data_IF_615690619822
#
_entry.id   IF_615690619822
#
_cell.length_a   1.000
_cell.length_b   1.000
_cell.length_c   1.000
_cell.angle_alpha   90.00
_cell.angle_beta   90.00
_cell.angle_gamma   90.00
#
_symmetry.space_group_name_H-M   'P 1'
#
loop_
_entity.id
_entity.type
_entity.pdbx_description
1 polymer ?
#
# COMPACT_ATOMS: atom_id res chain seq x y z
N UNK A 1 4.28 -20.91 -8.22
CA UNK A 1 4.59 -19.47 -7.56
C UNK A 1 4.49 -19.93 -5.84
N UNK A 2 5.11 -19.61 -5.44
CA UNK A 2 5.34 -19.78 -4.05
C UNK A 2 4.19 -18.30 -3.48
N UNK A 3 3.53 -18.70 -2.56
CA UNK A 3 2.70 -17.21 -1.52
C UNK A 3 3.67 -16.17 -1.54
N UNK A 4 5.34 -16.49 -0.66
CA UNK A 4 5.76 -15.31 -1.18
C UNK A 4 6.10 -14.81 -2.19
N UNK A 5 6.64 -15.23 -3.54
CA UNK A 5 6.70 -14.77 -4.99
C UNK A 5 5.60 -13.87 -5.00
N UNK A 6 4.29 -13.79 -4.61
CA UNK A 6 2.96 -13.06 -4.79
C UNK A 6 2.94 -12.10 -4.35
N UNK A 7 2.72 -12.25 -2.48
CA UNK A 7 3.04 -11.21 -1.82
C UNK A 7 4.15 -10.23 -2.73
N UNK A 8 5.93 -10.51 -2.65
CA UNK A 8 6.35 -9.92 -3.10
C UNK A 8 6.42 -8.84 -4.71
N UNK A 9 5.31 -9.89 -5.48
CA UNK A 9 4.98 -9.24 -6.48
C UNK A 9 3.51 -7.70 -6.10
N UNK A 10 2.79 -8.09 -5.61
CA UNK A 10 2.01 -7.17 -5.10
C UNK A 10 2.80 -6.20 -3.79
N UNK A 11 3.28 -6.32 -3.43
CA UNK A 11 4.57 -4.92 -2.37
C UNK A 11 5.24 -4.41 -3.27
N UNK A 12 5.51 -4.73 -4.83
CA UNK A 12 6.86 -3.96 -5.31
C UNK A 12 5.97 -3.40 -6.60
N UNK A 13 4.24 -3.95 -6.89
CA UNK A 13 3.44 -2.97 -7.90
C UNK A 13 3.09 -2.05 -6.93
N UNK A 14 2.91 -2.14 -5.33
CA UNK A 14 2.14 -0.99 -4.37
C UNK A 14 2.97 0.14 -4.27
N UNK A 15 4.52 -0.72 -4.19
CA UNK A 15 5.29 0.43 -3.76
C UNK A 15 5.85 1.23 -5.20
N UNK A 16 6.13 0.82 -6.11
CA UNK A 16 6.33 1.20 -7.91
C UNK A 16 4.74 2.27 -7.84
N UNK A 17 3.68 1.77 -7.53
CA UNK A 17 2.68 3.35 -7.76
C UNK A 17 2.75 4.55 -6.91
N UNK A 18 2.83 4.09 -5.40
CA UNK A 18 3.11 5.02 -4.78
C UNK A 18 4.28 5.89 -4.80
N UNK A 19 5.69 5.04 -5.54
CA UNK A 19 6.59 5.99 -5.73
C UNK A 19 6.39 7.18 -7.07
N UNK A 20 5.22 6.69 -8.30
CA UNK A 20 5.20 7.40 -9.03
C UNK A 20 4.40 8.63 -8.45
N UNK A 21 3.16 8.51 -7.49
CA UNK A 21 2.20 8.86 -7.21
C UNK A 21 2.70 10.54 -6.07
N UNK A 22 3.63 9.88 -5.48
CA UNK A 22 3.86 10.79 -3.99
C UNK A 22 5.62 10.54 -3.46
N UNK A 23 6.49 10.21 -5.11
CA UNK A 23 7.62 10.03 -4.68
C UNK A 23 8.82 9.46 -3.51
N UNK A 24 7.63 8.32 -3.03
CA UNK A 24 7.70 7.66 -2.00
C UNK A 24 8.90 6.23 -2.34
N UNK A 25 10.23 6.29 -2.42
CA UNK A 25 10.88 5.74 -3.03
C UNK A 25 12.16 4.98 -1.45
N UNK A 26 11.65 5.70 -0.02
CA UNK A 26 12.05 4.63 0.70
C UNK A 26 10.71 4.29 2.10
N UNK A 27 10.34 3.20 1.88
CA UNK A 27 8.95 2.87 2.67
C UNK A 27 9.83 2.75 4.07
N UNK A 28 8.74 2.92 5.26
CA UNK A 28 9.24 2.97 6.71
C UNK A 28 9.00 1.38 6.85
N UNK A 29 9.40 0.71 7.57
CA UNK A 29 9.04 -0.43 8.61
C UNK A 29 7.40 -0.78 8.57
N UNK A 30 6.68 0.12 8.58
CA UNK A 30 5.61 0.10 8.65
C UNK A 30 4.40 -0.04 7.48
N UNK A 31 5.14 0.57 6.72
CA UNK A 31 4.59 1.11 4.90
C UNK A 31 5.23 0.18 4.47
N UNK A 32 6.34 -1.05 5.11
CA UNK A 32 6.52 -2.45 4.88
C UNK A 32 4.95 -3.58 5.34
N UNK A 33 4.33 -3.20 5.88
CA UNK A 33 3.73 -3.71 6.47
C UNK A 33 1.86 -3.04 6.07
N UNK A 34 1.97 -2.39 4.95
CA UNK A 34 0.68 -1.36 4.81
C UNK A 34 -0.76 -1.91 4.87
N UNK A 35 -0.35 -3.49 4.01
CA UNK A 35 -1.51 -4.16 4.10
C UNK A 35 -2.20 -4.80 5.19
N UNK A 36 -1.40 -4.71 6.33
CA UNK A 36 -2.04 -4.22 8.24
C UNK A 36 -2.89 -3.38 8.31
N UNK A 37 -2.60 -2.22 7.84
CA UNK A 37 -3.25 -1.14 8.53
C UNK A 37 -4.02 -0.74 7.56
N UNK A 38 -4.94 0.17 8.47
CA UNK A 38 -6.34 1.14 8.23
C UNK A 38 -5.60 2.01 6.84
N UNK A 39 -6.77 2.73 6.41
CA UNK A 39 -6.64 3.23 5.19
C UNK A 39 -5.85 4.95 5.96
N UNK A 40 -6.64 5.12 7.08
CA UNK A 40 -6.40 6.24 7.77
C UNK A 40 -4.92 6.32 8.23
N UNK A 41 -4.78 5.00 8.80
CA UNK A 41 -3.14 5.00 9.60
C UNK A 41 -1.98 4.97 8.18
N UNK A 42 -2.58 4.60 7.15
CA UNK A 42 -1.65 4.31 5.48
C UNK A 42 -1.59 5.98 5.37
N UNK A 43 -2.74 7.39 5.05
CA UNK A 43 -2.87 8.16 5.00
C UNK A 43 -1.55 9.30 5.98
N UNK A 44 -1.82 8.87 7.24
CA UNK A 44 -0.94 9.34 8.65
C UNK A 44 0.17 9.28 8.07
N UNK A 45 0.79 7.97 7.36
CA UNK A 45 2.41 7.53 7.55
C UNK A 45 2.23 8.66 6.30
N UNK A 46 1.56 9.11 5.19
CA UNK A 46 2.20 10.00 4.21
C UNK A 46 1.99 10.85 4.74
N UNK A 47 1.26 11.54 5.46
CA UNK A 47 1.26 13.10 6.01
C UNK A 47 2.71 13.25 6.82
N UNK A 48 2.75 12.21 7.56
CA UNK A 48 4.46 12.22 8.74
C UNK A 48 5.30 12.45 7.82
N UNK A 49 5.36 12.43 6.17
CA UNK A 49 6.52 12.64 5.23
C UNK A 49 6.43 13.72 4.78
N UNK A 50 5.56 14.77 5.16
CA UNK A 50 5.23 15.72 4.22
C UNK A 50 4.57 15.77 2.50
N UNK A 51 4.04 14.27 2.88
CA UNK A 51 3.52 14.13 1.38
C UNK A 51 1.79 14.78 1.57
N UNK A 52 1.45 15.66 0.67
CA UNK A 52 0.18 16.38 0.24
C UNK A 52 -0.63 15.50 -0.99
N UNK A 53 -1.78 14.71 -0.41
CA UNK A 53 -2.42 15.03 -1.52
C UNK A 53 -3.61 15.43 -1.78
N UNK A 54 -4.39 15.56 -3.04
CA UNK A 54 -6.26 16.00 -2.99
C UNK A 54 -6.94 14.79 -2.80
N UNK A 55 -7.96 15.76 -2.57
CA UNK A 55 -9.49 14.37 -2.75
C UNK A 55 -9.54 13.37 -3.55
N UNK A 56 -8.91 14.11 -5.11
CA UNK A 56 -9.41 12.99 -5.60
C UNK A 56 -8.24 11.86 -6.01
N UNK A 57 -6.84 11.91 -5.46
CA UNK A 57 -6.10 11.55 -5.55
C UNK A 57 -6.04 10.64 -4.46
N UNK A 58 -6.99 11.06 -3.25
CA UNK A 58 -7.18 10.11 -2.06
C UNK A 58 -8.10 9.26 -2.14
N UNK A 59 -8.90 9.46 -3.19
CA UNK A 59 -10.46 8.58 -3.54
C UNK A 59 -9.78 7.16 -4.04
N UNK A 60 -8.95 7.79 -5.48
CA UNK A 60 -8.58 6.63 -5.84
C UNK A 60 -7.65 5.60 -5.33
N UNK A 61 -6.74 5.99 -4.47
CA UNK A 61 -6.03 4.90 -2.99
C UNK A 61 -6.61 4.53 -2.20
N UNK A 62 -7.71 5.46 -2.12
CA UNK A 62 -8.66 4.08 -0.70
C UNK A 62 -9.10 2.79 -1.50
N UNK A 63 -9.53 3.38 -3.43
CA UNK A 63 -10.35 2.25 -3.96
C UNK A 63 -8.97 1.43 -4.08
N UNK A 64 -8.15 1.57 -4.48
CA UNK A 64 -6.63 0.50 -4.57
C UNK A 64 -6.16 -0.17 -3.63
N UNK A 65 -6.10 0.94 -2.57
CA UNK A 65 -5.58 0.12 -1.45
C UNK A 65 -6.41 -1.03 -1.00
N UNK A 66 -8.08 -0.89 -0.39
CA UNK A 66 -8.76 -1.42 -0.10
C UNK A 66 -8.27 -3.06 -1.08
N UNK A 67 -8.44 -2.88 -2.00
CA UNK A 67 -8.53 -3.90 -3.37
C UNK A 67 -7.15 -4.61 -3.23
N UNK A 68 -6.23 -4.23 -3.13
CA UNK A 68 -5.03 -4.84 -2.68
C UNK A 68 -4.82 -5.48 -1.19
N UNK A 69 -5.04 -4.72 -0.40
CA UNK A 69 -5.19 -5.65 0.94
C UNK A 69 -6.18 -7.12 1.34
N UNK A 70 -7.19 -6.45 0.11
CA UNK A 70 -7.97 -8.09 0.27
C UNK A 70 -7.17 -9.08 -0.94
N UNK A 71 -6.48 -8.60 -1.88
CA UNK A 71 -5.56 -9.48 -2.44
C UNK A 71 -4.53 -10.31 -1.54
N UNK A 72 -4.01 -9.22 -0.60
CA UNK A 72 -2.94 -10.12 0.37
C UNK A 72 -4.02 -10.87 1.76
N UNK A 73 -4.54 -10.08 2.12
CA UNK A 73 -5.82 -11.44 2.83
C UNK A 73 -6.33 -12.65 2.06
N UNK A 74 -6.44 -12.58 1.12
CA UNK A 74 -7.01 -13.88 0.54
C UNK A 74 -5.75 -15.10 0.38
N UNK A 75 -4.47 -14.39 -0.05
CA UNK A 75 -3.16 -14.33 -0.14
C UNK A 75 -2.61 -15.79 1.42
N UNK A 76 -3.37 -14.64 2.26
CA UNK A 76 -2.64 -15.20 3.48
C UNK A 76 -3.79 -16.45 3.79
N UNK A 77 -5.25 -16.40 3.55
CA UNK A 77 -6.40 -17.20 4.18
C UNK A 77 -6.41 -18.43 3.21
N UNK A 78 -5.85 -18.90 1.48
CA UNK A 78 -5.31 -20.33 1.32
C UNK A 78 -4.33 -20.71 2.15
N UNK A 79 -4.00 -20.46 3.25
CA UNK A 79 -3.37 -21.90 3.74
C UNK A 79 -3.90 -22.94 4.75
#
# INVERSE_FOLDING_TARGET
MEKEDLLNEINNQFFTYLANDFGLTHPSHRLEKWYELSFDDFKQELINRDISFDDTTISDWEEYFTLQQEKVKQLQQQA
#
